data_IF_108927526647
#
_entry.id   IF_108927526647
#
_cell.length_a   1.000
_cell.length_b   1.000
_cell.length_c   1.000
_cell.angle_alpha   90.00
_cell.angle_beta   90.00
_cell.angle_gamma   90.00
#
_symmetry.space_group_name_H-M   'P 1'
#
loop_
_entity.id
_entity.type
_entity.pdbx_description
1 polymer ?
#
# COMPACT_ATOMS: atom_id res chain seq x y z
N UNK A 1 -32.19 3.08 10.20
CA UNK A 1 -32.45 3.65 9.16
C UNK A 1 -31.36 2.71 8.31
N UNK A 2 -31.55 2.62 6.68
CA UNK A 2 -30.97 1.94 5.94
C UNK A 2 -29.91 3.50 5.39
N UNK A 3 -28.55 2.30 5.51
CA UNK A 3 -26.83 3.36 4.83
C UNK A 3 -27.16 2.85 2.87
N UNK A 4 -26.95 4.29 2.00
CA UNK A 4 -26.73 3.81 0.91
C UNK A 4 -25.24 3.33 0.59
N UNK A 5 -24.86 2.11 -0.43
CA UNK A 5 -24.00 2.30 -0.76
C UNK A 5 -23.57 2.85 -1.85
N UNK A 6 -22.26 3.27 -2.17
CA UNK A 6 -21.59 3.64 -3.18
C UNK A 6 -20.09 3.59 -3.18
N UNK A 7 -19.42 3.07 -4.36
CA UNK A 7 -18.06 3.18 -4.25
C UNK A 7 -17.51 2.53 -3.23
N UNK A 8 -18.14 1.48 -2.66
CA UNK A 8 -17.47 0.76 -1.63
C UNK A 8 -18.04 1.57 -0.26
N UNK A 9 -17.96 2.60 -0.23
CA UNK A 9 -18.58 3.62 0.73
C UNK A 9 -20.16 3.40 1.67
N UNK A 10 -20.26 2.99 2.34
CA UNK A 10 -22.37 2.84 2.95
C UNK A 10 -22.13 4.43 3.84
N UNK A 11 -22.99 4.37 3.82
CA UNK A 11 -23.59 6.14 4.14
C UNK A 11 -24.76 6.01 4.93
N UNK A 12 -24.79 6.52 6.12
CA UNK A 12 -26.05 7.07 6.87
C UNK A 12 -26.71 8.29 6.84
N UNK A 13 -27.68 8.67 6.50
CA UNK A 13 -28.21 9.82 6.56
C UNK A 13 -29.12 10.77 7.59
N UNK A 14 -28.83 10.56 8.77
CA UNK A 14 -30.00 11.05 9.83
C UNK A 14 -30.45 12.45 9.37
N UNK A 15 -31.17 12.97 10.40
CA UNK A 15 -31.87 14.10 9.90
C UNK A 15 -32.51 15.23 10.99
N UNK A 16 -32.66 15.89 11.05
CA UNK A 16 -32.97 17.18 12.02
C UNK A 16 -32.27 17.13 13.32
N UNK A 17 -32.74 16.58 14.75
CA UNK A 17 -31.68 16.79 16.02
C UNK A 17 -30.98 15.61 15.83
N UNK A 18 -29.66 15.35 16.39
CA UNK A 18 -28.79 14.23 17.53
C UNK A 18 -28.90 14.06 18.34
N UNK A 19 -29.45 13.89 19.66
CA UNK A 19 -29.26 14.04 20.67
C UNK A 19 -29.47 12.68 21.63
N UNK A 20 -29.39 12.66 23.31
CA UNK A 20 -29.86 11.41 23.82
C UNK A 20 -30.95 11.26 23.63
N UNK A 21 -32.37 11.61 22.76
CA UNK A 21 -33.50 11.86 22.96
C UNK A 21 -33.96 10.72 21.57
N UNK A 22 -33.07 11.42 20.69
CA UNK A 22 -33.67 10.72 18.86
C UNK A 22 -32.69 9.41 18.34
N UNK A 23 -31.50 9.72 18.80
CA UNK A 23 -30.28 9.05 18.73
C UNK A 23 -30.86 7.75 18.62
N UNK A 24 -31.60 7.13 19.22
CA UNK A 24 -32.20 5.71 19.50
C UNK A 24 -32.93 5.41 18.52
N UNK A 25 -33.38 6.11 17.36
CA UNK A 25 -34.97 6.16 16.64
C UNK A 25 -33.87 5.83 15.25
N UNK A 26 -32.61 6.01 14.98
CA UNK A 26 -32.30 6.14 14.09
C UNK A 26 -31.90 4.61 13.73
N UNK A 27 -30.65 3.99 14.46
CA UNK A 27 -30.46 2.62 14.49
C UNK A 27 -31.34 1.82 15.29
N UNK A 28 -31.55 0.70 14.70
CA UNK A 28 -32.21 -0.84 15.01
C UNK A 28 -30.85 -1.75 15.37
N UNK A 29 -31.40 -2.30 16.15
CA UNK A 29 -30.09 -4.03 16.08
C UNK A 29 -29.69 -4.53 14.76
N UNK A 30 -31.02 -4.74 14.17
CA UNK A 30 -31.11 -5.18 13.10
C UNK A 30 -30.40 -4.50 12.07
N UNK A 31 -30.46 -3.30 11.49
CA UNK A 31 -29.49 -2.30 10.36
C UNK A 31 -28.15 -1.96 10.74
N UNK A 32 -27.76 -2.36 12.40
CA UNK A 32 -26.38 -2.81 12.30
C UNK A 32 -26.00 -3.88 12.02
N UNK A 33 -26.49 -5.33 12.57
CA UNK A 33 -26.28 -6.29 12.03
C UNK A 33 -26.08 -6.55 10.46
N UNK A 34 -27.20 -6.15 9.68
CA UNK A 34 -26.98 -6.05 8.30
C UNK A 34 -25.82 -5.41 7.59
N UNK A 35 -25.46 -4.05 8.29
CA UNK A 35 -24.49 -3.07 7.84
C UNK A 35 -23.28 -3.45 7.98
N UNK A 36 -23.08 -4.53 9.63
CA UNK A 36 -21.71 -5.17 10.08
C UNK A 36 -21.39 -6.19 8.54
N UNK A 37 -22.48 -6.77 7.96
CA UNK A 37 -22.39 -8.15 6.77
C UNK A 37 -21.64 -7.26 5.28
N UNK A 38 -22.00 -5.85 5.34
CA UNK A 38 -21.98 -5.21 4.05
C UNK A 38 -20.26 -4.98 3.71
N UNK A 39 -19.78 -5.87 2.99
CA UNK A 39 -18.44 -5.84 2.31
C UNK A 39 -18.06 -4.19 1.86
N UNK A 40 -17.76 -3.14 2.95
CA UNK A 40 -17.44 -1.90 2.16
C UNK A 40 -15.98 -1.23 2.68
N UNK A 41 -15.59 -1.07 2.12
CA UNK A 41 -13.88 0.29 2.51
C UNK A 41 -14.69 0.75 4.08
N UNK A 42 -15.76 1.81 3.90
CA UNK A 42 -16.12 2.37 4.97
C UNK A 42 -17.36 2.55 4.91
N UNK A 43 -17.65 3.18 6.35
CA UNK A 43 -19.06 3.51 7.22
C UNK A 43 -19.12 4.75 7.11
N UNK A 44 -19.80 5.58 7.06
CA UNK A 44 -20.09 6.97 6.93
C UNK A 44 -21.64 7.31 7.36
N UNK A 45 -21.52 8.49 8.89
CA UNK A 45 -22.75 8.97 9.05
C UNK A 45 -22.60 10.76 8.32
N UNK A 46 -23.48 11.04 7.60
CA UNK A 46 -23.43 12.16 6.78
C UNK A 46 -24.16 13.06 7.81
N UNK A 47 -23.48 14.43 8.13
CA UNK A 47 -24.34 15.50 9.39
C UNK A 47 -24.67 16.58 7.71
N UNK A 48 -25.13 16.11 6.87
CA UNK A 48 -26.08 17.21 5.62
C UNK A 48 -26.73 17.74 6.31
N UNK A 49 -28.30 16.62 6.55
CA UNK A 49 -29.30 17.03 6.96
C UNK A 49 -29.57 17.08 8.77
N UNK A 50 -28.11 17.38 9.50
CA UNK A 50 -28.34 17.33 11.02
C UNK A 50 -28.38 18.69 11.14
N UNK A 51 -29.61 19.37 11.88
CA UNK A 51 -29.16 20.69 12.21
C UNK A 51 -28.78 21.09 13.79
N UNK A 52 -28.51 19.68 14.56
CA UNK A 52 -27.96 20.20 15.60
C UNK A 52 -27.54 18.60 15.95
N UNK A 53 -26.40 18.82 16.98
CA UNK A 53 -26.35 17.50 17.79
C UNK A 53 -25.25 17.64 19.30
N UNK A 54 -25.33 16.67 20.12
CA UNK A 54 -24.56 16.80 20.90
C UNK A 54 -23.85 15.70 21.62
N UNK A 55 -22.79 15.49 21.97
CA UNK A 55 -22.34 14.49 22.79
C UNK A 55 -22.83 13.20 22.41
N UNK A 56 -23.80 13.35 23.52
CA UNK A 56 -24.79 12.17 23.31
C UNK A 56 -24.98 11.40 22.26
N UNK A 57 -25.83 12.27 21.26
CA UNK A 57 -25.81 11.93 19.86
C UNK A 57 -25.48 11.16 19.23
N UNK A 58 -24.13 11.79 19.03
CA UNK A 58 -23.31 11.51 18.63
C UNK A 58 -22.67 10.27 19.22
N UNK A 59 -22.48 9.79 20.11
CA UNK A 59 -21.88 8.80 20.59
C UNK A 59 -22.63 7.27 20.31
N UNK A 60 -24.00 7.55 20.27
CA UNK A 60 -24.25 6.43 20.06
C UNK A 60 -24.09 5.58 18.18
N UNK A 61 -23.60 6.82 17.53
CA UNK A 61 -23.29 6.71 16.11
C UNK A 61 -21.69 6.14 16.72
N UNK A 62 -20.41 6.14 17.42
CA UNK A 62 -19.61 5.71 17.68
C UNK A 62 -19.40 4.63 18.15
N UNK A 63 -20.80 4.47 19.44
CA UNK A 63 -20.86 2.90 19.34
C UNK A 63 -20.89 1.51 18.56
N UNK A 64 -21.55 2.19 17.29
CA UNK A 64 -22.25 1.37 16.41
C UNK A 64 -20.72 1.59 15.68
N UNK A 65 -19.96 2.48 15.62
CA UNK A 65 -18.34 2.66 14.45
C UNK A 65 -17.40 1.42 15.40
N UNK A 66 -17.73 1.17 16.90
CA UNK A 66 -16.74 0.67 17.68
C UNK A 66 -17.10 -0.73 17.06
N UNK A 67 -18.90 -1.32 17.31
CA UNK A 67 -19.14 -2.60 16.61
C UNK A 67 -18.80 -3.20 15.41
N UNK A 68 -18.79 -2.29 14.52
CA UNK A 68 -18.48 -1.96 13.07
C UNK A 68 -17.06 -2.51 12.97
N UNK A 69 -16.13 -1.66 13.49
CA UNK A 69 -14.38 -1.71 13.34
C UNK A 69 -14.10 -3.05 13.90
N UNK A 70 -15.09 -3.73 15.24
CA UNK A 70 -14.47 -4.62 15.83
C UNK A 70 -14.63 -6.26 14.75
N UNK A 71 -15.54 -5.93 14.07
CA UNK A 71 -16.04 -7.17 12.84
C UNK A 71 -15.16 -6.92 11.79
N UNK A 72 -15.63 -6.40 11.18
CA UNK A 72 -14.90 -5.90 9.54
C UNK A 72 -13.70 -5.27 9.18
N UNK A 73 -13.18 -4.35 10.16
CA UNK A 73 -12.30 -3.53 10.06
C UNK A 73 -12.27 -2.41 9.31
N UNK A 74 -13.24 -2.29 8.84
CA UNK A 74 -14.06 -0.88 8.12
C UNK A 74 -13.61 0.28 8.17
N UNK A 75 -13.27 1.67 7.69
CA UNK A 75 -13.02 2.64 7.98
C UNK A 75 -14.50 3.50 8.60
N UNK A 76 -14.26 4.31 9.38
CA UNK A 76 -15.68 4.79 10.77
C UNK A 76 -15.81 5.79 10.65
N UNK A 77 -16.47 6.68 10.30
CA UNK A 77 -16.67 8.05 10.38
C UNK A 77 -17.69 8.60 10.41
N UNK A 78 -17.69 10.30 10.11
CA UNK A 78 -18.54 11.38 9.61
C UNK A 78 -18.02 12.17 8.21
N UNK A 79 -19.70 12.59 7.80
CA UNK A 79 -19.32 13.12 6.65
C UNK A 79 -20.13 14.51 6.65
N UNK A 80 -19.83 15.21 5.87
CA UNK A 80 -20.77 16.62 5.31
C UNK A 80 -21.00 17.02 6.57
N UNK A 81 -20.32 18.13 7.02
CA UNK A 81 -19.77 18.81 8.01
C UNK A 81 -19.28 20.43 7.76
N UNK A 82 -20.15 21.25 8.10
CA UNK A 82 -19.29 22.43 8.29
C UNK A 82 -17.75 22.65 9.21
N UNK A 83 -16.86 23.87 9.19
CA UNK A 83 -15.67 23.99 9.74
C UNK A 83 -16.30 24.32 11.41
N UNK A 84 -17.72 25.25 11.87
CA UNK A 84 -17.97 24.93 13.13
C UNK A 84 -18.42 23.64 13.86
N UNK A 85 -19.69 22.58 12.58
CA UNK A 85 -19.56 21.16 13.43
C UNK A 85 -18.15 20.40 13.45
N UNK A 86 -17.23 20.68 12.74
CA UNK A 86 -15.96 19.53 12.84
C UNK A 86 -14.84 20.27 14.11
N UNK A 87 -14.80 21.59 14.62
CA UNK A 87 -14.52 22.04 15.78
C UNK A 87 -15.40 21.56 16.98
N UNK A 88 -16.47 21.78 16.86
CA UNK A 88 -17.57 20.96 17.79
C UNK A 88 -17.38 19.99 18.09
N UNK A 89 -16.79 18.95 17.06
CA UNK A 89 -16.55 16.93 17.37
C UNK A 89 -14.92 17.22 17.63
N UNK A 90 -14.32 18.00 17.24
CA UNK A 90 -12.87 17.59 17.67
C UNK A 90 -13.04 18.55 19.50
N UNK A 91 -13.79 18.84 19.97
CA UNK A 91 -13.42 19.65 21.30
C UNK A 91 -14.58 18.46 21.99
N UNK A 92 -15.58 18.33 21.68
CA UNK A 92 -16.33 16.80 22.59
C UNK A 92 -15.49 15.54 22.68
N UNK A 93 -14.32 15.05 21.56
CA UNK A 93 -13.59 14.13 21.86
C UNK A 93 -11.68 14.25 22.25
N UNK A 94 -11.57 15.19 21.89
CA UNK A 94 -10.34 15.64 21.90
C UNK A 94 -9.26 14.59 21.55
N UNK A 95 -8.28 14.01 22.39
CA UNK A 95 -7.58 12.72 22.15
C UNK A 95 -7.91 11.60 21.33
N UNK A 96 -9.32 11.67 22.34
CA UNK A 96 -10.24 9.78 22.00
C UNK A 96 -10.61 9.91 20.48
N UNK A 97 -10.65 10.79 19.36
CA UNK A 97 -10.64 10.58 18.33
C UNK A 97 -10.07 9.06 17.17
N UNK A 98 -11.13 7.87 18.05
CA UNK A 98 -10.45 7.04 16.62
C UNK A 98 -11.32 7.07 15.34
N UNK A 99 -12.62 7.30 15.27
CA UNK A 99 -13.17 7.58 14.06
C UNK A 99 -12.28 8.72 13.21
N UNK A 100 -12.90 8.56 11.80
CA UNK A 100 -12.43 9.89 10.67
C UNK A 100 -13.66 10.95 10.70
N UNK A 101 -13.54 11.78 9.76
CA UNK A 101 -14.21 13.05 9.70
C UNK A 101 -13.47 13.16 8.17
N UNK A 102 -14.18 13.49 7.15
CA UNK A 102 -14.31 13.91 6.42
C UNK A 102 -15.33 15.36 5.79
N UNK A 103 -14.41 16.13 5.32
CA UNK A 103 -15.41 17.36 5.42
C UNK A 103 -16.63 17.49 3.88
N UNK A 104 -16.38 16.74 3.44
CA UNK A 104 -17.63 15.81 2.63
C UNK A 104 -17.43 14.28 1.99
N UNK A 105 -18.76 13.97 1.47
CA UNK A 105 -18.63 12.43 1.14
C UNK A 105 -17.82 12.23 -0.22
N UNK A 106 -17.78 13.62 -1.22
CA UNK A 106 -16.83 13.47 -2.40
C UNK A 106 -15.35 13.47 -2.08
N UNK A 107 -14.68 14.26 -0.86
CA UNK A 107 -13.56 14.46 -0.37
C UNK A 107 -13.54 12.91 0.13
N UNK A 108 -14.41 11.60 0.80
CA UNK A 108 -14.50 10.32 1.61
C UNK A 108 -14.25 9.83 0.23
N UNK A 109 -14.62 9.83 -0.41
CA UNK A 109 -14.41 8.62 -1.93
C UNK A 109 -12.85 9.04 -2.31
N UNK A 110 -12.31 9.99 -2.33
CA UNK A 110 -10.89 9.92 -2.66
C UNK A 110 -9.85 9.02 -1.87
N UNK A 111 -10.69 8.45 -0.50
CA UNK A 111 -9.90 7.59 0.42
C UNK A 111 -10.12 6.20 0.12
N UNK A 112 -11.02 5.53 -0.85
CA UNK A 112 -11.47 4.42 -1.21
C UNK A 112 -10.71 3.64 -2.20
N UNK A 113 -10.43 2.37 -2.26
CA UNK A 113 -9.90 2.18 -2.92
C UNK A 113 -10.51 1.62 -4.76
N UNK A 114 -11.68 1.67 -4.19
CA UNK A 114 -13.09 1.37 -4.96
C UNK A 114 -13.27 2.56 -5.92
N UNK A 115 -12.95 3.73 -5.68
CA UNK A 115 -13.01 5.09 -6.25
C UNK A 115 -12.66 5.02 -8.12
N UNK A 116 -13.25 4.95 -9.12
CA UNK A 116 -12.92 4.70 -10.54
C UNK A 116 -11.76 5.99 -10.50
N UNK A 117 -12.21 7.49 -9.93
CA UNK A 117 -11.83 8.80 -10.87
C UNK A 117 -10.51 9.07 -9.84
N UNK A 118 -9.35 8.11 -10.39
CA UNK A 118 -7.76 8.28 -10.00
C UNK A 118 -6.94 10.06 -10.74
N UNK A 119 -6.07 10.05 -10.51
CA UNK A 119 -4.81 11.19 -10.80
C UNK A 119 -5.60 12.50 -10.77
N UNK A 120 -6.18 13.01 -9.95
CA UNK A 120 -6.66 13.65 -9.20
C UNK A 120 -5.55 15.16 -8.31
N UNK A 121 -5.79 16.17 -8.82
CA UNK A 121 -4.75 17.60 -7.81
C UNK A 121 -5.45 17.66 -6.66
N UNK A 122 -4.71 17.55 -5.80
CA UNK A 122 -5.34 17.65 -4.28
C UNK A 122 -4.92 18.51 -3.44
N UNK A 123 -4.79 19.79 -3.50
CA UNK A 123 -4.62 20.32 -2.05
C UNK A 123 -4.85 20.13 -0.87
N UNK A 124 -3.42 19.93 0.06
CA UNK A 124 -4.50 19.66 1.37
C UNK A 124 -3.88 20.62 2.68
N UNK A 125 -4.18 20.75 3.18
CA UNK A 125 -4.05 21.58 4.64
C UNK A 125 -4.95 20.78 5.66
N UNK A 126 -3.64 20.96 6.95
CA UNK A 126 -3.96 20.69 8.52
C UNK A 126 -3.10 21.35 9.53
N UNK A 127 -3.75 21.82 10.42
CA UNK A 127 -2.90 22.44 11.64
C UNK A 127 -2.05 21.47 12.03
N UNK A 128 -2.42 20.20 12.51
CA UNK A 128 -1.48 18.92 13.41
C UNK A 128 -0.73 18.91 11.67
N UNK A 129 0.96 18.65 11.99
CA UNK A 129 1.56 17.90 11.02
C UNK A 129 1.74 16.23 10.60
N UNK A 130 1.37 15.18 11.60
CA UNK A 130 0.83 14.18 11.55
C UNK A 130 0.04 13.78 10.69
N UNK A 131 -1.15 14.53 10.96
CA UNK A 131 -2.42 14.16 9.88
C UNK A 131 -2.41 14.92 8.48
N UNK A 132 -1.70 15.84 8.33
CA UNK A 132 -1.45 16.41 6.60
C UNK A 132 -0.57 15.24 6.06
N UNK A 133 0.52 14.74 6.93
CA UNK A 133 1.35 13.71 6.24
C UNK A 133 0.73 12.73 6.04
N UNK A 134 -0.45 12.09 6.97
CA UNK A 134 -1.31 10.67 6.73
C UNK A 134 -2.44 10.85 5.52
N UNK A 135 -2.91 12.29 5.64
CA UNK A 135 -3.95 12.50 4.27
C UNK A 135 -3.37 12.39 3.27
N UNK A 136 -2.07 13.29 3.00
CA UNK A 136 -1.35 12.70 1.89
C UNK A 136 -0.96 11.53 1.25
N UNK A 137 -0.68 10.46 2.03
CA UNK A 137 0.17 9.32 1.65
C UNK A 137 -1.23 8.58 1.40
N UNK A 138 -2.41 8.43 2.56
CA UNK A 138 -3.37 7.71 2.16
C UNK A 138 -4.15 8.24 0.48
N UNK A 139 -3.95 9.53 -0.32
CA UNK A 139 -4.71 9.55 -1.43
C UNK A 139 -3.73 9.80 -2.69
N UNK A 140 -2.22 9.89 -2.43
CA UNK A 140 -1.31 9.05 -2.73
C UNK A 140 -1.54 7.67 -3.23
N UNK A 141 -1.25 6.63 -2.13
CA UNK A 141 -1.85 5.19 -2.41
C UNK A 141 -3.13 5.14 -3.03
N UNK A 142 -3.81 6.14 -3.39
CA UNK A 142 -5.42 5.34 -3.84
C UNK A 142 -5.16 6.18 -5.35
N UNK A 143 -3.59 7.01 -4.99
CA UNK A 143 -3.57 6.99 -6.98
C UNK A 143 -4.19 8.48 -7.24
N UNK A 144 -3.98 9.77 -6.65
CA UNK A 144 -3.84 10.92 -6.89
C UNK A 144 -2.75 12.06 -6.10
N UNK A 145 -2.90 13.00 -7.31
CA UNK A 145 -1.07 13.80 -6.78
C UNK A 145 -1.94 15.03 -5.47
N UNK A 146 -1.01 14.67 -4.86
CA UNK A 146 -1.14 15.45 -3.38
C UNK A 146 -0.39 17.00 -3.48
N UNK A 147 -0.82 17.57 -2.83
CA UNK A 147 0.15 19.22 -2.61
C UNK A 147 -0.18 19.87 -1.68
N UNK A 148 0.76 19.38 -0.35
CA UNK A 148 0.77 19.64 0.50
C UNK A 148 1.26 21.54 0.79
N UNK A 149 0.53 22.04 1.79
CA UNK A 149 0.71 23.57 2.31
C UNK A 149 1.25 23.14 3.50
N UNK A 150 2.46 23.61 3.65
CA UNK A 150 2.92 24.05 4.86
C UNK A 150 2.29 24.45 6.32
N UNK A 151 1.93 25.94 5.69
CA UNK A 151 1.64 26.82 6.57
C UNK A 151 0.16 27.37 6.26
N UNK A 152 -0.59 27.66 7.20
CA UNK A 152 -2.17 28.82 6.58
C UNK A 152 -2.03 29.80 5.61
N UNK A 153 -0.92 30.44 5.54
CA UNK A 153 -0.65 31.62 4.59
C UNK A 153 -0.60 30.95 3.67
N UNK A 154 0.39 29.55 2.83
CA UNK A 154 0.72 29.14 1.82
C UNK A 154 -0.39 28.26 1.50
N UNK A 155 -1.50 28.08 2.30
CA UNK A 155 -2.72 27.42 1.74
C UNK A 155 -3.58 28.34 1.62
N UNK A 156 -3.72 29.37 2.36
CA UNK A 156 -4.71 30.28 1.58
C UNK A 156 -4.22 31.10 -0.04
N UNK A 157 -2.93 30.96 -0.01
CA UNK A 157 -2.51 31.79 -1.29
C UNK A 157 -2.57 30.58 -2.33
N UNK A 158 -2.40 29.31 -2.14
CA UNK A 158 -2.55 28.29 -3.21
C UNK A 158 -4.20 27.93 -3.71
N UNK A 159 -4.77 28.07 -2.48
CA UNK A 159 -6.73 28.08 -2.48
C UNK A 159 -6.96 28.92 -3.57
N UNK A 160 -6.44 30.59 -3.61
CA UNK A 160 -7.06 31.16 -4.31
C UNK A 160 -6.77 30.76 -5.86
N UNK A 161 -5.74 29.99 -6.15
CA UNK A 161 -5.46 29.43 -7.91
C UNK A 161 -6.31 27.91 -7.84
N UNK A 162 -7.77 28.34 -7.46
CA UNK A 162 -8.95 27.08 -7.65
C UNK A 162 -8.76 26.45 -8.90
N UNK A 163 -8.40 26.70 -9.94
CA UNK A 163 -8.32 26.25 -11.48
C UNK A 163 -6.87 25.27 -11.35
N UNK A 164 -6.21 24.98 -10.35
CA UNK A 164 -5.28 24.25 -10.32
C UNK A 164 -5.64 22.97 -9.84
N UNK A 165 -6.77 22.91 -8.94
CA UNK A 165 -6.91 21.47 -8.05
C UNK A 165 -8.56 21.22 -8.14
N UNK A 166 -8.28 19.66 -8.44
CA UNK A 166 -10.10 19.26 -8.62
C UNK A 166 -10.58 19.27 -7.18
N UNK A 167 -9.78 18.97 -6.28
CA UNK A 167 -10.33 19.06 -4.72
C UNK A 167 -9.40 19.89 -3.41
N UNK A 168 -10.11 20.58 -2.69
CA UNK A 168 -8.83 21.11 -1.51
C UNK A 168 -9.76 20.59 -0.62
N UNK A 169 -8.79 19.80 0.73
CA UNK A 169 -9.00 19.51 1.42
C UNK A 169 -8.44 20.15 2.44
N UNK A 170 -9.39 20.55 3.89
CA UNK A 170 -9.24 20.80 5.05
C UNK A 170 -10.51 20.41 5.33
N UNK A 171 -10.23 20.84 6.87
CA UNK A 171 -10.86 20.28 8.11
C UNK A 171 -10.91 18.86 8.28
N UNK A 172 -10.59 17.84 7.46
CA UNK A 172 -10.69 16.55 7.27
C UNK A 172 -9.40 15.63 8.55
N UNK A 173 -10.10 15.06 9.46
CA UNK A 173 -9.33 13.93 9.97
C UNK A 173 -9.23 12.88 9.61
N UNK A 174 -7.92 12.19 9.57
CA UNK A 174 -7.90 10.44 9.70
C UNK A 174 -7.62 10.33 10.92
N UNK A 175 -9.09 8.90 11.69
CA UNK A 175 -9.05 8.39 12.28
C UNK A 175 -8.09 7.20 11.94
N UNK A 176 -8.01 6.20 12.68
CA UNK A 176 -7.79 4.51 12.53
C UNK A 176 -8.41 4.15 11.18
N UNK A 177 -8.32 4.76 9.87
CA UNK A 177 -8.21 4.02 8.74
C UNK A 177 -8.10 2.57 9.00
N UNK A 178 -8.82 1.45 8.73
CA UNK A 178 -8.61 0.08 9.38
C UNK A 178 -6.93 -0.03 9.31
N UNK A 179 -6.00 -0.46 10.06
CA UNK A 179 -4.83 -0.15 10.18
C UNK A 179 -4.47 -0.97 9.19
N UNK A 180 -4.27 -1.19 7.70
CA UNK A 180 -3.75 -1.96 6.93
C UNK A 180 -2.22 -1.17 7.55
N UNK A 181 -1.68 -1.93 7.97
CA UNK A 181 0.08 -1.14 8.41
C UNK A 181 0.56 -0.73 6.81
N UNK A 182 0.74 0.57 6.73
CA UNK A 182 1.33 1.61 5.68
C UNK A 182 2.48 0.90 5.16
N UNK A 183 2.42 0.29 3.95
CA UNK A 183 3.55 -0.49 2.91
C UNK A 183 4.14 0.61 1.74
N UNK A 184 5.28 1.36 2.37
CA UNK A 184 6.52 2.16 1.07
C UNK A 184 7.46 1.45 0.84
N UNK A 185 7.57 1.45 -0.12
CA UNK A 185 9.17 1.47 -0.63
C UNK A 185 10.52 2.06 -0.95
N UNK A 186 11.82 1.80 -0.51
CA UNK A 186 12.79 2.44 -0.69
C UNK A 186 14.00 1.48 -0.76
N UNK A 187 13.93 2.28 -2.42
CA UNK A 187 15.46 1.03 -2.61
C UNK A 187 14.96 -1.07 -2.69
N UNK A 188 15.98 -1.60 -2.10
CA UNK A 188 15.65 -3.12 -1.47
C UNK A 188 14.93 -2.92 -0.15
N UNK A 189 14.45 -1.85 0.64
CA UNK A 189 13.45 -2.05 1.48
C UNK A 189 11.92 -1.94 1.44
N UNK A 190 11.37 -2.96 2.33
CA UNK A 190 10.09 -2.56 2.53
C UNK A 190 9.66 -2.22 3.73
N UNK A 191 8.96 -0.94 3.96
CA UNK A 191 8.61 -0.26 5.33
C UNK A 191 7.34 -0.50 5.47
N UNK A 192 6.98 -0.51 7.08
CA UNK A 192 5.90 -0.90 7.31
C UNK A 192 5.64 0.06 8.40
N UNK A 193 4.78 0.86 8.37
CA UNK A 193 4.42 1.68 9.48
C UNK A 193 3.19 1.34 10.61
N UNK A 194 4.05 1.60 11.14
CA UNK A 194 2.71 0.61 12.83
C UNK A 194 2.90 1.65 14.15
N UNK A 195 1.80 2.00 14.61
CA UNK A 195 1.97 2.93 15.27
C UNK A 195 0.55 2.35 16.93
N UNK A 196 0.72 3.10 18.05
CA UNK A 196 -0.57 3.02 19.02
C UNK A 196 0.18 1.46 19.95
N UNK A 197 -1.18 1.05 20.23
CA UNK A 197 -0.81 -0.45 21.27
C UNK A 197 -0.55 -1.42 20.40
N UNK A 198 0.65 -2.10 20.28
CA UNK A 198 0.77 -3.22 19.67
C UNK A 198 0.32 -4.72 20.75
N UNK A 199 -1.02 -4.96 19.97
CA UNK A 199 -1.89 -6.00 21.03
C UNK A 199 -2.15 -6.94 20.00
N UNK A 200 -3.07 -8.03 20.23
CA UNK A 200 -3.98 -9.06 19.20
C UNK A 200 -4.33 -8.92 18.29
N UNK A 201 -4.85 -7.59 17.63
CA UNK A 201 -5.20 -6.79 16.62
C UNK A 201 -3.85 -7.07 15.43
N UNK A 202 -2.57 -7.02 15.72
CA UNK A 202 -1.84 -7.12 14.98
C UNK A 202 -1.67 -7.99 13.93
N UNK A 203 -2.16 -8.94 14.19
CA UNK A 203 -2.48 -10.21 13.38
C UNK A 203 -3.49 -10.07 12.14
N UNK A 204 -4.50 -9.09 12.36
CA UNK A 204 -5.67 -8.88 11.72
C UNK A 204 -5.11 -7.92 10.76
N UNK A 205 -4.41 -6.75 11.06
CA UNK A 205 -4.32 -5.62 10.83
C UNK A 205 -3.01 -5.68 9.58
N UNK A 206 -1.84 -6.72 10.28
CA UNK A 206 -1.03 -6.94 9.23
C UNK A 206 -1.08 -7.69 8.00
N UNK A 207 -1.23 -7.11 6.80
CA UNK A 207 -1.22 -8.26 5.35
C UNK A 207 -0.23 -9.23 5.31
N UNK A 208 -0.25 -10.40 6.32
CA UNK A 208 0.86 -11.26 5.55
C UNK A 208 0.97 -12.24 4.38
N UNK A 209 -0.26 -11.71 3.60
CA UNK A 209 0.08 -12.47 2.00
C UNK A 209 0.54 -11.55 1.25
N UNK A 210 0.79 -10.46 1.57
CA UNK A 210 1.28 -9.17 0.96
C UNK A 210 3.14 -9.57 1.20
N UNK A 211 3.06 -9.50 2.88
CA UNK A 211 4.55 -9.82 2.94
C UNK A 211 5.25 -10.99 2.45
N UNK A 212 4.51 -12.04 2.77
CA UNK A 212 4.98 -13.48 2.19
C UNK A 212 5.22 -13.07 0.72
N UNK A 213 4.11 -12.42 0.22
CA UNK A 213 4.38 -12.30 -1.65
C UNK A 213 5.89 -11.52 -1.93
N UNK A 214 5.86 -10.49 -1.33
CA UNK A 214 6.89 -9.67 -1.42
C UNK A 214 8.42 -10.49 -0.96
N UNK A 215 8.49 -11.42 0.03
CA UNK A 215 9.41 -12.33 0.45
C UNK A 215 9.47 -12.61 -1.30
N UNK A 216 8.22 -13.27 -1.35
CA UNK A 216 8.64 -14.85 -2.50
C UNK A 216 9.49 -13.35 -4.33
N UNK A 217 9.08 -12.29 -3.87
CA UNK A 217 9.05 -11.53 -4.98
C UNK A 217 10.82 -11.25 -4.84
N UNK A 218 11.15 -11.23 -3.52
CA UNK A 218 13.01 -11.07 -3.61
C UNK A 218 13.42 -9.83 -2.41
N UNK A 219 11.81 -9.49 -1.79
CA UNK A 219 12.80 -8.37 -0.90
C UNK A 219 13.10 -9.34 0.03
N UNK A 220 14.37 -8.93 0.79
CA UNK A 220 14.54 -9.26 2.18
C UNK A 220 14.95 -8.92 3.10
N UNK A 221 14.77 -7.18 3.47
CA UNK A 221 14.97 -6.27 4.30
C UNK A 221 13.16 -5.36 4.57
N UNK A 222 12.86 -5.40 6.09
CA UNK A 222 11.89 -5.43 6.15
C UNK A 222 11.44 -4.43 7.31
N UNK A 223 11.20 -2.99 7.24
CA UNK A 223 11.27 -1.99 8.25
C UNK A 223 10.27 -1.74 8.72
N UNK A 224 9.80 -1.76 10.20
CA UNK A 224 8.85 -1.50 10.97
C UNK A 224 9.10 -0.05 11.51
N UNK A 225 8.53 0.60 11.44
CA UNK A 225 8.37 2.47 11.34
C UNK A 225 7.41 2.05 13.04
N UNK A 226 8.32 2.73 13.76
CA UNK A 226 7.79 2.32 15.11
C UNK A 226 7.50 3.88 16.24
N UNK A 227 8.13 4.91 15.63
CA UNK A 227 8.10 5.52 16.79
C UNK A 227 6.91 6.69 16.90
N UNK A 228 5.69 5.79 16.23
CA UNK A 228 4.21 6.61 16.94
C UNK A 228 3.44 4.87 18.28
N UNK A 229 4.43 3.85 18.34
CA UNK A 229 4.42 2.90 19.15
C UNK A 229 4.10 3.21 20.44
N UNK A 230 3.44 2.90 21.81
CA UNK A 230 2.79 3.27 23.12
C UNK A 230 3.49 2.35 24.02
N UNK A 231 3.43 1.05 23.33
CA UNK A 231 3.33 -0.42 24.02
C UNK A 231 2.73 -1.51 23.24
N UNK A 232 3.50 -2.69 23.81
CA UNK A 232 3.29 -3.63 22.96
C UNK A 232 2.92 -4.66 24.07
N UNK A 233 1.96 -5.35 23.95
CA UNK A 233 1.73 -7.14 24.84
C UNK A 233 2.55 -8.14 24.18
N UNK A 234 2.50 -9.24 24.81
CA UNK A 234 3.18 -10.63 24.36
C UNK A 234 2.21 -11.01 23.38
N UNK A 235 1.11 -10.45 23.16
CA UNK A 235 0.60 -11.23 21.69
C UNK A 235 1.50 -10.39 20.48
N UNK A 236 1.06 -9.29 20.77
CA UNK A 236 2.05 -8.82 19.63
C UNK A 236 3.77 -9.14 19.23
N UNK A 237 4.19 -9.14 20.53
CA UNK A 237 5.65 -9.82 20.54
C UNK A 237 5.64 -10.88 19.96
N UNK A 238 4.67 -11.95 20.52
CA UNK A 238 4.62 -13.64 19.82
C UNK A 238 4.61 -13.45 18.12
N UNK A 239 3.37 -12.56 17.85
CA UNK A 239 3.56 -12.08 16.44
C UNK A 239 4.39 -11.44 15.86
N UNK A 240 5.83 -10.95 16.43
CA UNK A 240 7.11 -10.64 15.74
C UNK A 240 8.04 -11.60 15.66
N UNK A 241 8.02 -12.16 16.51
CA UNK A 241 8.69 -13.38 16.91
C UNK A 241 8.95 -13.99 15.71
N UNK A 242 7.29 -14.64 15.65
CA UNK A 242 7.33 -15.68 14.12
C UNK A 242 7.36 -15.55 12.95
N UNK A 243 6.91 -13.87 12.84
CA UNK A 243 6.97 -12.89 11.54
C UNK A 243 9.07 -12.87 10.96
N UNK A 244 9.58 -12.82 12.08
CA UNK A 244 10.96 -12.83 11.94
C UNK A 244 11.85 -14.23 11.98
N UNK A 245 11.22 -15.55 12.30
CA UNK A 245 11.33 -16.65 12.62
C UNK A 245 11.29 -17.06 11.53
N UNK A 246 9.92 -16.66 10.40
CA UNK A 246 9.07 -17.23 9.26
C UNK A 246 10.44 -16.19 8.19
N UNK A 247 10.67 -14.95 8.41
CA UNK A 247 11.49 -14.39 7.47
C UNK A 247 13.02 -14.49 7.12
N UNK A 248 13.42 -15.07 8.69
CA UNK A 248 14.74 -15.95 8.18
C UNK A 248 14.84 -17.12 7.58
N UNK A 249 13.85 -17.95 7.09
CA UNK A 249 13.29 -18.78 6.29
C UNK A 249 13.80 -18.72 4.87
N UNK A 250 13.56 -17.32 4.36
CA UNK A 250 13.99 -16.69 3.16
C UNK A 250 15.16 -15.75 3.34
N UNK A 251 16.12 -15.77 4.14
CA UNK A 251 17.27 -15.01 4.25
C UNK A 251 16.59 -13.67 4.24
N UNK A 252 15.91 -13.04 5.43
CA UNK A 252 15.27 -12.14 5.09
C UNK A 252 15.57 -11.20 6.72
N UNK A 253 16.02 -10.33 7.06
CA UNK A 253 16.29 -9.42 7.99
C UNK A 253 14.56 -8.45 8.21
N UNK A 254 14.48 -8.60 9.47
CA UNK A 254 13.19 -7.28 9.95
C UNK A 254 13.60 -6.66 11.03
N UNK A 255 13.77 -5.67 10.74
CA UNK A 255 14.32 -4.13 11.69
C UNK A 255 13.24 -3.47 12.20
N UNK A 256 13.26 -2.63 13.20
CA UNK A 256 12.60 -1.72 13.88
C UNK A 256 13.17 -0.43 14.00
N UNK A 257 13.04 0.61 13.79
CA UNK A 257 13.27 1.88 13.70
C UNK A 257 12.22 2.91 14.96
N UNK A 258 12.72 3.50 15.67
CA UNK A 258 12.53 4.81 16.52
C UNK A 258 11.29 4.07 17.96
N UNK A 259 11.69 2.86 18.32
CA UNK A 259 10.84 1.58 18.81
C UNK A 259 11.20 2.14 20.41
N UNK A 260 10.44 2.43 21.67
CA UNK A 260 10.52 2.98 22.77
C UNK A 260 10.36 1.96 23.65
N UNK A 261 11.04 1.00 24.65
CA UNK A 261 10.77 0.18 25.18
C UNK A 261 10.52 0.84 26.92
N UNK A 262 10.34 1.82 27.08
CA UNK A 262 10.24 2.61 28.18
C UNK A 262 8.79 2.47 29.08
N UNK A 263 7.86 1.77 28.19
CA UNK A 263 6.73 0.93 28.88
C UNK A 263 6.40 -0.58 28.77
N UNK A 264 7.20 -1.47 27.99
CA UNK A 264 7.42 -2.33 27.86
C UNK A 264 8.33 -2.85 28.97
N UNK A 265 8.03 -4.91 29.49
CA UNK A 265 8.93 -5.34 30.16
C UNK A 265 10.51 -5.54 29.30
N UNK A 266 11.28 -5.20 29.64
CA UNK A 266 13.04 -5.35 28.92
C UNK A 266 13.20 -6.40 28.48
N UNK A 267 12.39 -7.79 29.24
CA UNK A 267 12.43 -8.97 28.59
C UNK A 267 11.56 -9.20 27.10
N UNK A 268 10.86 -8.29 26.59
CA UNK A 268 10.26 -7.92 25.07
C UNK A 268 11.33 -8.08 24.70
N UNK A 269 12.15 -6.93 25.05
CA UNK A 269 13.53 -6.14 23.85
C UNK A 269 14.05 -7.48 23.31
N UNK A 270 14.57 -8.13 24.48
CA UNK A 270 15.67 -9.06 24.37
C UNK A 270 14.79 -10.51 23.77
N UNK A 271 13.43 -10.68 23.88
CA UNK A 271 12.99 -11.66 23.21
C UNK A 271 13.10 -11.52 21.60
N UNK A 272 12.40 -10.00 21.36
CA UNK A 272 12.85 -9.99 19.61
C UNK A 272 14.32 -10.01 19.14
N UNK A 273 15.21 -9.60 19.71
CA UNK A 273 16.95 -9.26 19.38
C UNK A 273 16.97 -11.02 19.37
N UNK A 274 16.88 -11.30 20.35
CA UNK A 274 16.80 -12.88 20.20
C UNK A 274 15.93 -14.17 18.76
N UNK A 275 14.97 -13.58 18.61
CA UNK A 275 13.69 -13.80 17.32
C UNK A 275 14.83 -13.20 16.16
N UNK A 276 16.16 -12.63 16.19
CA UNK A 276 16.71 -11.78 14.52
C UNK A 276 16.34 -10.64 14.29
N UNK A 277 15.39 -9.86 15.46
CA UNK A 277 14.92 -8.57 14.96
C UNK A 277 15.80 -7.44 15.18
N UNK A 278 16.53 -6.65 14.51
CA UNK A 278 17.04 -5.12 14.84
C UNK A 278 16.80 -4.03 15.11
N UNK A 279 17.26 -3.36 16.07
CA UNK A 279 16.64 -2.22 16.48
C UNK A 279 17.17 -1.17 16.02
N UNK A 280 16.97 0.08 15.91
CA UNK A 280 17.54 1.28 14.95
C UNK A 280 16.53 2.55 15.87
N UNK A 281 17.27 3.36 16.40
CA UNK A 281 16.71 4.62 16.70
C UNK A 281 16.07 5.28 15.37
N UNK A 282 16.81 6.05 14.14
CA UNK A 282 16.58 6.74 13.18
C UNK A 282 16.24 5.76 11.60
N UNK A 283 15.71 6.66 10.93
CA UNK A 283 15.39 5.49 9.87
C UNK A 283 16.50 5.82 8.82
N UNK A 284 17.20 6.77 9.14
CA UNK A 284 18.50 7.63 8.25
C UNK A 284 19.88 6.20 8.47
N UNK A 285 19.87 5.62 9.92
CA UNK A 285 20.74 4.70 10.30
C UNK A 285 21.01 3.61 9.35
N UNK A 286 19.57 3.35 8.69
CA UNK A 286 19.56 2.10 7.52
C UNK A 286 19.59 2.91 6.45
N UNK A 287 18.83 3.92 5.49
CA UNK A 287 18.58 4.16 4.30
C UNK A 287 19.99 5.02 3.82
N UNK A 288 20.75 5.54 4.86
CA UNK A 288 21.82 6.70 4.12
C UNK A 288 23.32 5.55 3.88
N UNK A 289 23.14 4.36 5.27
CA UNK A 289 23.96 3.65 5.11
C UNK A 289 24.27 2.68 3.94
N UNK A 290 24.82 2.80 2.61
CA UNK A 290 24.73 2.19 1.39
C UNK A 290 25.32 0.48 1.76
N UNK A 291 26.41 0.57 2.71
CA UNK A 291 26.71 -0.75 3.01
C UNK A 291 26.33 -1.73 3.97
N UNK A 292 25.37 -1.22 4.97
CA UNK A 292 24.60 -1.54 5.70
C UNK A 292 22.98 -2.22 5.07
N UNK A 293 22.40 -1.11 4.28
CA UNK A 293 21.51 -1.69 3.52
C UNK A 293 21.46 -2.73 2.51
N UNK A 294 22.88 -2.72 2.30
CA UNK A 294 23.75 -3.73 1.27
C UNK A 294 23.59 -5.16 1.94
N UNK A 295 24.06 -4.88 2.85
CA UNK A 295 24.28 -6.53 4.23
C UNK A 295 23.11 -6.58 4.50
N UNK A 296 22.04 -6.11 5.07
CA UNK A 296 20.57 -6.50 5.13
C UNK A 296 19.91 -6.88 4.69
N UNK A 297 20.70 -6.56 3.13
CA UNK A 297 19.70 -6.92 1.62
C UNK A 297 20.24 -8.06 1.11
N UNK A 298 21.60 -8.32 1.26
CA UNK A 298 22.16 -9.85 0.59
C UNK A 298 22.23 -10.74 0.66
N UNK A 299 21.60 -10.63 2.21
CA UNK A 299 21.77 -12.35 3.12
C UNK A 299 21.75 -13.59 1.81
N UNK A 300 22.74 -14.34 1.68
CA UNK A 300 23.28 -14.74 0.95
C UNK A 300 21.80 -16.22 0.69
N UNK A 301 21.21 -16.26 -0.19
CA UNK A 301 20.41 -17.19 -1.01
C UNK A 301 20.76 -19.03 -0.62
N UNK A 302 20.48 -19.09 0.56
CA UNK A 302 20.33 -21.17 0.58
C UNK A 302 19.43 -21.39 1.05
N UNK A 303 18.61 -22.09 0.31
CA UNK A 303 17.45 -23.02 0.80
C UNK A 303 15.97 -22.14 1.10
N UNK A 304 14.88 -21.43 -0.02
CA UNK A 304 13.95 -21.07 0.12
C UNK A 304 12.98 -22.37 -0.43
N UNK A 305 12.30 -22.86 0.08
CA UNK A 305 11.82 -24.50 0.61
C UNK A 305 10.68 -24.31 0.05
N UNK A 306 9.64 -23.22 -0.17
CA UNK A 306 8.22 -23.38 -0.93
C UNK A 306 8.70 -23.27 -2.54
N UNK A 307 8.89 -24.01 -3.39
CA UNK A 307 8.90 -23.97 -4.59
C UNK A 307 7.91 -24.32 -5.49
N UNK A 308 6.66 -23.30 -5.88
CA UNK A 308 5.53 -24.21 -6.27
C UNK A 308 5.46 -23.87 -7.72
N UNK A 309 5.15 -25.38 -8.17
CA UNK A 309 5.15 -25.16 -10.05
C UNK A 309 4.05 -24.50 -10.65
N UNK A 310 4.37 -24.27 -11.76
CA UNK A 310 3.43 -23.44 -12.72
C UNK A 310 1.92 -24.09 -12.81
N UNK A 311 0.74 -23.74 -12.49
CA UNK A 311 -0.23 -23.92 -12.76
C UNK A 311 -0.52 -23.87 -13.96
N UNK A 312 -1.80 -24.72 -14.45
CA UNK A 312 -2.69 -24.80 -16.23
C UNK A 312 -3.38 -23.31 -15.96
N UNK A 313 -4.00 -22.21 -14.95
CA UNK A 313 -4.11 -21.08 -14.99
C UNK A 313 -3.21 -20.02 -15.23
N UNK A 314 -1.92 -20.01 -14.98
CA UNK A 314 -1.14 -19.03 -14.95
C UNK A 314 -0.60 -18.82 -16.56
N UNK A 315 -0.77 -20.55 -17.09
CA UNK A 315 -0.12 -20.51 -18.19
C UNK A 315 -1.37 -20.26 -19.81
N UNK A 316 -2.68 -20.22 -19.22
CA UNK A 316 -3.81 -19.93 -20.00
C UNK A 316 -3.89 -18.45 -20.33
N UNK A 317 -3.94 -17.85 -19.21
CA UNK A 317 -3.67 -16.30 -19.24
C UNK A 317 -2.13 -15.55 -19.37
N UNK A 318 -1.31 -16.02 -19.41
CA UNK A 318 0.03 -15.91 -20.11
C UNK A 318 0.06 -14.98 -21.40
N UNK A 319 -1.14 -15.10 -22.12
CA UNK A 319 -0.87 -13.84 -23.40
C UNK A 319 -1.52 -12.34 -22.88
N UNK A 320 -2.05 -12.50 -21.38
CA UNK A 320 -2.49 -11.31 -21.30
C UNK A 320 -1.50 -10.16 -20.51
N UNK A 321 -0.81 -11.55 -19.64
CA UNK A 321 0.95 -10.48 -19.13
C UNK A 321 1.71 -10.46 -20.16
N UNK A 322 1.93 -10.75 -20.92
CA UNK A 322 2.47 -10.51 -22.16
C UNK A 322 2.19 -9.22 -22.75
N UNK A 323 0.96 -9.06 -23.34
CA UNK A 323 0.63 -7.93 -23.99
C UNK A 323 0.32 -6.78 -22.75
N UNK A 324 -0.08 -7.24 -21.83
CA UNK A 324 0.14 -5.72 -20.38
C UNK A 324 1.97 -5.26 -20.83
N UNK A 325 2.72 -6.05 -20.90
CA UNK A 325 3.91 -5.68 -20.85
C UNK A 325 4.47 -4.94 -21.67
N UNK A 326 4.23 -5.94 -23.22
CA UNK A 326 4.50 -5.52 -25.24
C UNK A 326 3.56 -4.17 -25.20
N UNK A 327 2.26 -3.89 -24.94
CA UNK A 327 1.85 -2.36 -25.15
C UNK A 327 2.59 -1.57 -24.11
N UNK A 328 2.74 -1.82 -23.21
CA UNK A 328 3.50 -0.66 -22.02
C UNK A 328 4.46 -0.26 -22.79
N UNK A 329 5.24 -1.39 -23.16
CA UNK A 329 7.43 -1.02 -23.43
C UNK A 329 7.28 -0.84 -24.79
N UNK A 330 6.34 -0.47 -25.45
CA UNK A 330 6.20 -0.12 -26.90
C UNK A 330 5.57 1.85 -26.82
N UNK A 331 4.41 1.41 -26.39
CA UNK A 331 4.21 2.96 -25.83
C UNK A 331 5.58 3.70 -25.20
N UNK A 332 6.25 3.24 -24.30
CA UNK A 332 7.45 3.81 -23.73
C UNK A 332 8.76 3.92 -24.04
N UNK A 333 8.79 3.34 -25.32
CA UNK A 333 10.24 3.20 -25.99
C UNK A 333 10.17 3.59 -27.41
N UNK A 334 8.59 3.62 -28.26
CA UNK A 334 8.17 4.02 -29.55
C UNK A 334 8.83 2.81 -30.18
N UNK A 335 9.12 1.89 -30.21
CA UNK A 335 10.00 0.53 -30.82
C UNK A 335 8.55 -0.21 -30.62
N UNK A 336 8.83 -1.00 -31.61
CA UNK A 336 8.01 -2.18 -31.83
C UNK A 336 8.44 -3.62 -31.56
N UNK A 337 7.58 -4.72 -30.46
CA UNK A 337 8.11 -5.95 -30.51
C UNK A 337 8.10 -6.82 -31.34
N UNK A 338 8.92 -7.75 -31.28
CA UNK A 338 8.91 -8.78 -32.04
C UNK A 338 9.09 -10.17 -31.18
N UNK A 339 8.04 -11.03 -31.20
CA UNK A 339 8.53 -11.91 -31.08
C UNK A 339 9.41 -13.09 -31.30
N UNK A 340 10.36 -13.58 -30.58
CA UNK A 340 11.48 -14.00 -31.36
C UNK A 340 11.40 -15.85 -30.50
N UNK A 341 11.20 -15.98 -29.52
CA UNK A 341 10.61 -17.39 -28.78
C UNK A 341 9.87 -17.10 -27.34
N UNK A 342 9.04 -18.54 -27.12
CA UNK A 342 8.67 -18.95 -25.75
C UNK A 342 9.02 -20.51 -25.77
N UNK A 343 9.20 -20.43 -24.77
CA UNK A 343 9.74 -21.78 -23.75
C UNK A 343 9.00 -21.91 -22.62
N UNK A 344 9.11 -23.40 -21.81
CA UNK A 344 8.71 -23.54 -20.62
C UNK A 344 10.00 -24.46 -19.75
N UNK A 345 10.88 -23.59 -19.55
CA UNK A 345 12.21 -23.82 -18.96
C UNK A 345 12.31 -22.79 -17.60
N UNK A 346 13.39 -23.21 -17.23
CA UNK A 346 14.52 -22.57 -16.11
C UNK A 346 14.54 -20.65 -16.57
N UNK A 347 14.63 -20.25 -15.96
CA UNK A 347 15.42 -18.52 -16.49
C UNK A 347 16.66 -18.75 -17.36
N UNK A 348 17.08 -18.77 -18.78
CA UNK A 348 17.97 -18.80 -19.54
C UNK A 348 18.56 -17.17 -19.60
N UNK A 349 19.88 -16.98 -19.35
CA UNK A 349 20.25 -15.36 -19.81
C UNK A 349 21.81 -15.61 -20.37
N UNK A 350 21.60 -15.48 -21.62
CA UNK A 350 22.89 -15.32 -22.43
C UNK A 350 23.95 -14.98 -22.33
N UNK A 351 23.48 -13.37 -22.24
CA UNK A 351 24.68 -12.55 -21.92
C UNK A 351 23.75 -11.81 -20.66
N UNK A 352 24.80 -11.64 -19.79
CA UNK A 352 24.05 -10.55 -18.53
C UNK A 352 24.55 -9.16 -18.59
N UNK A 353 25.51 -9.08 -18.88
CA UNK A 353 25.83 -7.55 -19.64
C UNK A 353 25.29 -6.48 -19.95
N UNK A 354 25.46 -5.00 -19.28
CA UNK A 354 24.39 -4.47 -19.55
C UNK A 354 22.99 -4.13 -19.13
N UNK A 355 22.55 -5.25 -18.66
CA UNK A 355 21.16 -5.77 -18.01
C UNK A 355 20.47 -5.66 -17.20
N UNK A 356 19.75 -4.82 -16.61
CA UNK A 356 19.12 -4.55 -15.61
C UNK A 356 17.97 -5.61 -15.44
N UNK A 357 17.00 -5.79 -14.06
CA UNK A 357 16.13 -6.59 -14.16
C UNK A 357 14.68 -5.90 -12.92
N UNK A 358 14.02 -6.28 -13.17
CA UNK A 358 12.61 -5.89 -12.08
C UNK A 358 11.95 -7.56 -11.85
N UNK A 359 10.53 -7.22 -11.12
CA UNK A 359 9.94 -8.43 -10.84
C UNK A 359 8.85 -7.96 -10.03
N UNK A 360 7.62 -8.32 -10.25
CA UNK A 360 6.54 -8.10 -9.51
C UNK A 360 5.52 -9.47 -9.05
N UNK A 361 5.31 -9.18 -8.20
CA UNK A 361 4.15 -10.66 -7.43
C UNK A 361 3.13 -10.40 -7.88
N UNK A 362 2.10 -11.28 -8.39
CA UNK A 362 0.35 -10.91 -8.20
C UNK A 362 -0.10 -12.50 -7.13
N UNK A 363 -1.31 -12.26 -6.43
CA UNK A 363 -1.56 -12.95 -5.74
C UNK A 363 -3.15 -12.95 -5.52
N UNK A 364 -4.35 -14.05 -5.76
CA UNK A 364 -5.67 -13.69 -5.49
C UNK A 364 -6.16 -15.19 -6.08
N UNK A 365 -7.61 -14.98 -6.86
CA UNK A 365 -7.32 -16.00 -6.99
C UNK A 365 -6.62 -17.12 -8.37
N UNK A 366 -5.25 -16.42 -9.01
CA UNK A 366 -3.92 -16.50 -9.22
C UNK A 366 -2.92 -15.99 -8.39
N UNK A 367 -1.99 -16.80 -8.32
CA UNK A 367 -0.57 -15.84 -7.81
C UNK A 367 0.69 -16.61 -8.57
N UNK A 368 1.58 -15.74 -8.89
CA UNK A 368 2.99 -16.02 -9.51
C UNK A 368 3.75 -14.35 -9.68
N UNK A 369 5.25 -14.53 -9.85
CA UNK A 369 5.72 -13.50 -10.47
C UNK A 369 5.95 -13.40 -11.72
N UNK A 370 6.27 -12.17 -11.92
CA UNK A 370 6.52 -11.41 -13.64
C UNK A 370 8.33 -10.92 -13.23
N UNK A 371 8.77 -11.50 -14.03
CA UNK A 371 10.34 -10.99 -14.29
C UNK A 371 10.47 -10.77 -15.60
N UNK A 372 10.71 -9.30 -15.34
CA UNK A 372 11.47 -8.46 -16.99
C UNK A 372 13.14 -7.94 -17.06
N UNK A 373 13.34 -8.41 -18.13
CA UNK A 373 14.79 -8.38 -18.13
C UNK A 373 15.01 -7.53 -19.27
N UNK A 374 15.73 -5.85 -18.79
CA UNK A 374 15.74 -5.32 -19.91
C UNK A 374 17.21 -5.24 -20.05
N UNK A 375 17.63 -5.19 -21.44
CA UNK A 375 18.76 -4.04 -22.10
C UNK A 375 18.92 -2.85 -21.52
N UNK A 376 20.02 -2.34 -21.19
CA UNK A 376 20.50 -1.26 -20.48
C UNK A 376 19.69 0.17 -21.97
N UNK A 377 19.57 -0.29 -23.03
CA UNK A 377 19.54 0.62 -23.78
C UNK A 377 17.80 0.79 -23.75
N UNK A 378 17.10 -0.51 -23.56
CA UNK A 378 15.71 -0.52 -23.68
C UNK A 378 15.04 0.61 -22.47
N UNK A 379 15.82 -0.01 -21.12
CA UNK A 379 15.61 0.25 -19.86
C UNK A 379 15.51 1.92 -19.88
N UNK A 380 16.21 2.52 -20.33
CA UNK A 380 17.01 3.64 -20.64
C UNK A 380 16.00 4.74 -21.31
N UNK A 381 15.41 4.17 -22.37
CA UNK A 381 14.46 5.24 -23.55
C UNK A 381 13.10 4.65 -22.37
N UNK A 382 12.92 3.95 -22.33
CA UNK A 382 11.77 3.58 -21.63
C UNK A 382 11.47 4.66 -20.29
N UNK A 383 12.58 4.91 -19.61
CA UNK A 383 12.55 5.74 -18.39
C UNK A 383 12.85 7.04 -18.73
N UNK A 384 13.64 7.73 -19.75
CA UNK A 384 13.62 9.31 -20.52
C UNK A 384 12.59 9.51 -20.67
N UNK A 385 11.08 8.93 -21.63
CA UNK A 385 9.88 9.35 -21.78
C UNK A 385 9.19 9.45 -20.32
N UNK A 386 9.38 8.68 -19.54
CA UNK A 386 8.87 8.94 -17.64
C UNK A 386 9.61 10.01 -17.03
N UNK A 387 10.79 10.00 -16.87
CA UNK A 387 11.44 10.78 -16.44
C UNK A 387 10.80 12.84 -16.80
N UNK A 388 11.07 12.49 -18.46
CA UNK A 388 11.30 13.79 -19.47
C UNK A 388 12.56 14.35 -19.93
N UNK A 389 13.73 13.79 -19.08
CA UNK A 389 14.97 14.14 -20.06
C UNK A 389 15.94 12.65 -20.30
N UNK A 390 16.49 13.05 -20.48
CA UNK A 390 17.93 11.92 -20.72
C UNK A 390 18.69 11.70 -19.71
N UNK A 391 18.82 10.55 -18.57
CA UNK A 391 19.85 10.15 -17.73
C UNK A 391 20.50 8.80 -17.64
N UNK A 392 22.14 9.40 -17.14
CA UNK A 392 22.91 8.23 -17.32
C UNK A 392 22.79 7.32 -15.49
N UNK A 393 22.13 7.99 -14.84
CA UNK A 393 21.56 7.94 -13.55
C UNK A 393 20.93 6.24 -13.35
N UNK A 394 21.94 5.44 -12.96
CA UNK A 394 21.66 4.01 -12.62
C UNK A 394 20.26 4.10 -11.55
N UNK A 395 20.60 4.94 -10.85
CA UNK A 395 19.43 4.52 -9.49
C UNK A 395 18.31 5.07 -9.87
N UNK A 396 18.16 6.24 -10.74
CA UNK A 396 17.15 7.31 -11.29
C UNK A 396 16.61 6.82 -12.25
N UNK A 397 17.38 5.67 -13.13
CA UNK A 397 16.26 5.04 -13.88
C UNK A 397 15.76 3.56 -13.40
N UNK A 398 16.57 2.95 -12.23
CA UNK A 398 16.17 1.72 -11.40
C UNK A 398 14.94 2.07 -10.38
N UNK A 399 14.58 3.35 -9.94
CA UNK A 399 13.19 4.05 -9.80
C UNK A 399 12.38 4.33 -10.40
N UNK A 400 12.75 4.67 -12.13
CA UNK A 400 11.75 4.59 -13.04
C UNK A 400 11.45 3.59 -13.52
N UNK A 401 12.03 2.70 -13.43
CA UNK A 401 11.95 1.54 -14.05
C UNK A 401 10.52 0.35 -13.10
N UNK A 402 11.08 0.73 -11.55
CA UNK A 402 9.85 0.56 -10.79
C UNK A 402 8.28 0.79 -10.92
N UNK A 403 8.29 2.06 -11.44
CA UNK A 403 7.39 2.84 -11.74
C UNK A 403 6.49 1.86 -13.22
N UNK A 404 7.40 1.94 -14.04
CA UNK A 404 7.03 1.32 -15.29
C UNK A 404 6.41 -0.05 -14.89
N UNK A 405 7.05 -0.58 -14.61
CA UNK A 405 6.87 -2.52 -13.86
C UNK A 405 5.62 -2.21 -13.04
N UNK A 406 5.47 -1.28 -12.31
CA UNK A 406 3.55 -1.22 -11.63
C UNK A 406 2.76 -0.72 -12.38
N UNK A 407 3.19 0.16 -13.57
CA UNK A 407 2.09 0.48 -14.69
C UNK A 407 2.19 -1.04 -15.57
N UNK A 408 2.58 -2.10 -15.34
CA UNK A 408 2.38 -3.45 -16.09
C UNK A 408 1.45 -3.90 -15.40
N UNK A 409 1.98 -4.15 -14.01
CA UNK A 409 1.43 -4.94 -13.04
C UNK A 409 -0.14 -4.68 -12.69
N UNK A 410 -0.28 -2.99 -12.77
CA UNK A 410 -1.64 -2.36 -12.52
C UNK A 410 -2.67 -2.92 -14.09
N UNK A 411 -2.27 -2.81 -15.24
CA UNK A 411 -2.71 -3.36 -16.66
C UNK A 411 -2.92 -5.27 -15.92
N UNK A 412 -1.88 -5.28 -16.35
CA UNK A 412 -2.22 -7.31 -15.72
C UNK A 412 -3.64 -7.14 -15.06
N UNK A 413 -3.64 -6.65 -14.08
CA UNK A 413 -4.37 -6.71 -12.93
C UNK A 413 -5.70 -6.06 -13.73
N UNK A 414 -5.73 -5.51 -14.28
CA UNK A 414 -6.77 -4.72 -15.17
C UNK A 414 -7.46 -6.40 -16.04
N UNK A 415 -6.53 -6.49 -16.74
CA UNK A 415 -6.83 -7.30 -18.16
C UNK A 415 -7.69 -8.82 -17.56
N UNK A 416 -7.39 -8.74 -15.88
CA UNK A 416 -7.27 -9.95 -15.43
C UNK A 416 -9.06 -10.29 -14.99
N UNK A 417 -9.36 -8.99 -14.45
CA UNK A 417 -10.64 -8.81 -13.51
C UNK A 417 -11.57 -8.43 -14.56
N UNK A 418 -11.28 -7.86 -16.25
CA UNK A 418 -12.24 -8.03 -16.98
C UNK A 418 -12.89 -9.37 -17.29
N UNK A 419 -12.21 -10.59 -17.27
CA UNK A 419 -12.33 -11.73 -17.22
C UNK A 419 -12.77 -12.88 -16.14
N UNK A 420 -13.07 -11.94 -14.41
CA UNK A 420 -13.33 -11.61 -13.36
C UNK A 420 -12.47 -12.55 -12.37
N UNK A 421 -11.07 -12.86 -12.64
CA UNK A 421 -10.16 -12.69 -11.90
C UNK A 421 -9.37 -11.77 -11.08
N UNK A 422 -9.72 -11.70 -9.76
CA UNK A 422 -9.43 -11.12 -9.08
C UNK A 422 -7.94 -10.90 -8.48
N UNK A 423 -6.72 -10.40 -9.07
CA UNK A 423 -5.50 -10.32 -8.23
C UNK A 423 -5.00 -9.00 -7.42
N UNK A 424 -4.16 -9.29 -6.33
CA UNK A 424 -3.01 -8.40 -6.01
C UNK A 424 -2.29 -8.09 -6.63
N UNK A 425 -1.32 -7.12 -6.81
CA UNK A 425 0.27 -6.94 -7.04
C UNK A 425 0.92 -6.53 -5.82
N UNK A 426 2.00 -7.22 -5.91
CA UNK A 426 3.60 -6.28 -4.82
C UNK A 426 3.83 -4.90 -5.45
N UNK A 427 4.74 -4.84 -4.56
CA UNK A 427 5.58 -2.97 -5.16
C UNK A 427 6.32 -3.91 -6.09
N UNK A 428 7.11 -3.68 -7.17
CA UNK A 428 7.78 -4.17 -8.05
C UNK A 428 9.00 -4.16 -7.44
N UNK A 429 10.61 -4.76 -7.56
CA UNK A 429 11.77 -4.91 -6.86
C UNK A 429 12.50 -5.05 -8.20
N UNK A 430 13.61 -3.78 -8.42
CA UNK A 430 14.10 -3.52 -9.30
C UNK A 430 15.93 -3.87 -8.98
N UNK A 431 16.73 -4.46 -10.11
CA UNK A 431 17.83 -5.60 -9.87
C UNK A 431 18.97 -4.77 -10.74
N UNK A 432 20.04 -3.92 -9.92
CA UNK A 432 20.88 -3.59 -10.24
C UNK A 432 21.78 -4.57 -11.53
N UNK A 433 21.82 -5.55 -11.67
CA UNK A 433 22.11 -6.80 -12.30
C UNK A 433 21.33 -7.89 -12.55
N UNK A 434 21.46 -8.44 -13.12
CA UNK A 434 20.78 -10.33 -12.94
C UNK A 434 21.06 -11.40 -12.62
N UNK A 435 22.68 -11.27 -11.65
CA UNK A 435 23.01 -11.82 -11.09
C UNK A 435 22.36 -11.73 -9.88
N UNK A 436 22.20 -10.84 -9.30
CA UNK A 436 20.80 -10.06 -7.76
C UNK A 436 19.64 -11.23 -7.72
N UNK A 437 19.11 -10.76 -9.31
CA UNK A 437 17.81 -11.39 -9.70
C UNK A 437 17.91 -13.24 -9.66
N UNK A 438 19.27 -13.55 -10.12
CA UNK A 438 19.04 -15.27 -10.53
C UNK A 438 18.85 -15.71 -9.11
N UNK A 439 19.41 -15.16 -7.83
CA UNK A 439 19.06 -15.49 -6.53
C UNK A 439 18.15 -16.11 -6.05
N UNK A 440 17.17 -15.16 -6.78
CA UNK A 440 15.48 -15.09 -6.33
C UNK A 440 14.35 -16.20 -6.88
N UNK A 441 15.00 -16.41 -8.19
CA UNK A 441 14.57 -17.33 -9.08
C UNK A 441 15.24 -18.66 -9.83
N UNK A 442 15.93 -18.69 -8.77
CA UNK A 442 16.72 -20.00 -8.91
C UNK A 442 16.36 -21.07 -8.76
N UNK A 443 16.30 -22.18 -9.93
CA UNK A 443 15.59 -23.53 -10.42
C UNK A 443 14.28 -23.27 -10.35
N UNK A 444 13.31 -22.20 -10.83
CA UNK A 444 12.08 -22.08 -10.69
C UNK A 444 11.84 -22.46 -11.90
N UNK A 445 10.69 -23.32 -12.55
CA UNK A 445 10.60 -23.83 -13.80
C UNK A 445 9.35 -22.07 -14.37
N UNK A 446 8.81 -22.07 -15.55
CA UNK A 446 8.58 -20.96 -15.89
C UNK A 446 8.13 -20.97 -17.26
N UNK A 447 7.93 -19.64 -17.86
CA UNK A 447 7.58 -19.87 -19.36
C UNK A 447 8.44 -18.33 -19.33
N UNK A 448 9.54 -18.35 -20.55
CA UNK A 448 10.55 -17.53 -21.37
C UNK A 448 9.81 -17.24 -22.05
N UNK A 449 9.59 -15.85 -23.03
CA UNK A 449 9.47 -15.28 -23.71
C UNK A 449 10.22 -14.33 -23.79
N UNK A 450 10.87 -14.52 -25.41
CA UNK A 450 12.37 -13.49 -25.51
C UNK A 450 11.61 -12.63 -26.81
N UNK A 451 11.34 -11.05 -26.73
CA UNK A 451 10.89 -10.35 -27.29
C UNK A 451 12.16 -9.25 -27.81
N UNK A 452 12.34 -9.15 -29.35
CA UNK A 452 13.28 -8.05 -29.35
C UNK A 452 12.27 -6.82 -29.72
N UNK A 453 13.35 -5.52 -29.49
CA UNK A 453 12.94 -4.40 -29.58
C UNK A 453 14.19 -3.76 -30.43
N UNK A 454 14.08 -3.76 -31.32
CA UNK A 454 15.09 -2.57 -32.20
C UNK A 454 16.21 -3.40 -32.37
N UNK A 455 16.26 -4.33 -32.27
CA UNK A 455 17.70 -5.41 -32.01
C UNK A 455 18.15 -5.83 -31.19
N UNK A 456 17.56 -5.75 -29.62
CA UNK A 456 17.89 -5.63 -28.76
C UNK A 456 16.91 -6.67 -27.82
N UNK A 457 17.42 -7.65 -27.55
CA UNK A 457 16.85 -8.78 -26.54
C UNK A 457 15.78 -8.68 -25.27
N UNK A 458 14.85 -7.77 -25.08
CA UNK A 458 13.64 -7.97 -24.19
C UNK A 458 13.43 -9.46 -23.61
N UNK A 459 13.54 -9.80 -22.08
CA UNK A 459 13.09 -11.08 -21.70
C UNK A 459 12.21 -11.32 -20.64
N UNK A 460 10.87 -11.39 -20.95
CA UNK A 460 9.85 -11.55 -20.08
C UNK A 460 9.76 -13.79 -19.49
N UNK A 461 9.57 -13.16 -17.86
CA UNK A 461 9.74 -14.90 -17.66
C UNK A 461 8.39 -14.68 -16.39
N UNK A 462 7.35 -15.79 -16.95
CA UNK A 462 6.11 -16.24 -15.51
C UNK A 462 6.72 -17.37 -15.24
N UNK A 463 6.56 -16.72 -13.56
CA UNK A 463 6.82 -18.09 -12.57
C UNK A 463 5.83 -18.31 -11.32
N UNK A 464 6.03 -18.79 -10.39
CA UNK A 464 5.52 -18.91 -9.28
C UNK A 464 6.39 -19.45 -7.92
#
# INVERSE_FOLDING_TARGET
MKPVVKNSIAVFSPQGFLDGNSAGAFLCIEDIEATVNLKVDMILVSLKKVVFFNRNGLDTFIKLFYKIRKNNHAAVGFCDYDRKKYVAIKNFYQDEIYFSLFKTLDIAYLFSSSFKNQNKNILIYSSDRSQRTAIAIELHDNGHNTIIAQSLEEFDDKKEKTNLYDYIIDSTFLGQMGQKVATRVTGNAIIYTISMFLDVEISNKFNIEYHNNSLNVGFRLFIFDAYKVISMNIHALNFFSRLASSAAEYNATICFVGMKFDKAPETFRDTLEDSGILFYEQMDDILQNKELLKELGASSASNVKNKRVLNKENVTELPKFIDATVITIEMMTNAKAIKESASVQKLIINNKEGKIASSIGYYGDIDGMVVLIFPSGIAKKACELLIGENTDDLEMILDTLAELVNIVGGKIKTLLADEGISVNITLPRTYHDVDSLLEVVENRKGVQVDLSFNGDTFLFFLTR
#
